data_IF_341257716637
#
_entry.id   IF_341257716637
#
_cell.length_a   1.000
_cell.length_b   1.000
_cell.length_c   1.000
_cell.angle_alpha   90.00
_cell.angle_beta   90.00
_cell.angle_gamma   90.00
#
_symmetry.space_group_name_H-M   'P 1'
#
loop_
_entity.id
_entity.type
_entity.pdbx_description
1 polymer ?
#
# COMPACT_ATOMS: atom_id res chain seq x y z
N UNK A 1 4.20 -16.12 4.85
CA UNK A 1 4.83 -17.27 5.92
C UNK A 1 3.91 -18.41 5.92
N UNK A 2 2.66 -18.73 5.45
CA UNK A 2 2.36 -20.65 5.24
C UNK A 2 3.57 -21.10 4.74
N UNK A 3 4.30 -20.77 3.83
CA UNK A 3 5.55 -21.16 2.93
C UNK A 3 6.27 -21.64 3.89
N UNK A 4 6.98 -21.22 4.43
CA UNK A 4 8.22 -21.45 5.32
C UNK A 4 7.82 -22.00 6.50
N UNK A 5 6.77 -22.07 6.87
CA UNK A 5 6.44 -23.02 8.39
C UNK A 5 6.27 -24.39 7.56
N UNK A 6 5.74 -24.42 5.90
CA UNK A 6 5.85 -25.73 5.44
C UNK A 6 6.99 -26.13 5.05
N UNK A 7 8.37 -25.43 4.76
CA UNK A 7 9.70 -26.07 4.08
C UNK A 7 10.32 -26.45 5.78
N UNK A 8 10.29 -25.42 6.56
CA UNK A 8 10.40 -26.23 8.12
C UNK A 8 10.40 -27.53 8.62
N UNK A 9 9.02 -27.58 8.31
CA UNK A 9 7.96 -28.96 8.99
C UNK A 9 8.80 -29.87 7.96
N UNK A 10 9.26 -29.85 6.47
CA UNK A 10 9.34 -30.76 5.35
C UNK A 10 10.94 -31.05 5.60
N UNK A 11 11.73 -30.40 6.50
CA UNK A 11 13.32 -30.34 6.70
C UNK A 11 13.12 -31.55 8.03
N UNK A 12 12.32 -30.93 8.99
CA UNK A 12 11.88 -31.57 10.41
C UNK A 12 12.05 -33.09 9.94
N UNK A 13 10.53 -33.36 8.92
CA UNK A 13 10.24 -34.54 8.78
C UNK A 13 11.35 -35.38 7.66
N UNK A 14 12.10 -34.35 6.98
CA UNK A 14 12.47 -35.28 5.73
C UNK A 14 13.91 -35.76 6.56
N UNK A 15 14.55 -35.08 7.38
CA UNK A 15 15.73 -35.20 8.28
C UNK A 15 15.04 -36.31 9.48
N UNK A 16 13.67 -36.39 9.89
CA UNK A 16 13.73 -37.16 10.78
C UNK A 16 14.08 -38.32 11.78
N UNK A 17 15.23 -39.42 10.95
CA UNK A 17 15.45 -40.30 10.95
C UNK A 17 16.80 -40.50 11.15
N UNK A 18 17.49 -39.51 10.24
CA UNK A 18 18.72 -38.92 10.45
C UNK A 18 19.19 -38.59 11.58
N UNK A 19 18.23 -37.54 12.52
CA UNK A 19 18.06 -37.09 13.76
C UNK A 19 18.08 -38.23 14.86
N UNK A 20 16.94 -38.85 14.65
CA UNK A 20 16.92 -40.22 15.43
C UNK A 20 17.91 -41.75 15.56
N UNK A 21 18.72 -41.32 14.51
CA UNK A 21 20.04 -41.79 14.41
C UNK A 21 21.16 -41.80 15.20
N UNK A 22 21.47 -40.46 15.05
CA UNK A 22 22.53 -39.34 15.83
C UNK A 22 22.07 -39.48 17.06
N UNK A 23 20.76 -39.56 17.97
CA UNK A 23 20.55 -39.32 19.37
C UNK A 23 20.52 -41.00 19.90
N UNK A 24 20.30 -41.93 19.13
CA UNK A 24 20.62 -43.44 19.34
C UNK A 24 21.83 -43.26 19.52
N UNK A 25 22.74 -43.22 18.11
CA UNK A 25 24.16 -43.45 18.61
C UNK A 25 24.64 -42.84 19.64
N UNK A 26 24.36 -41.34 20.20
CA UNK A 26 24.68 -40.82 21.50
C UNK A 26 24.81 -41.48 22.73
N UNK A 27 23.56 -41.79 22.43
CA UNK A 27 22.89 -42.97 23.68
C UNK A 27 23.61 -43.96 23.99
N UNK A 28 23.64 -45.01 22.78
CA UNK A 28 24.23 -45.90 23.07
C UNK A 28 26.03 -45.82 23.16
N UNK A 29 26.89 -44.69 22.68
CA UNK A 29 28.06 -44.58 23.15
C UNK A 29 28.06 -44.13 24.36
N UNK A 30 27.30 -44.19 25.58
CA UNK A 30 27.45 -43.52 26.72
C UNK A 30 28.19 -42.85 27.13
N UNK A 31 28.23 -41.76 25.86
CA UNK A 31 28.96 -40.82 26.18
C UNK A 31 27.91 -39.02 25.92
N UNK A 32 27.12 -39.43 26.43
CA UNK A 32 25.85 -38.34 26.92
C UNK A 32 26.66 -37.80 27.63
N UNK A 33 27.47 -36.66 27.40
CA UNK A 33 28.12 -35.76 28.24
C UNK A 33 27.24 -35.23 29.61
N UNK A 34 27.70 -35.45 30.52
CA UNK A 34 26.47 -34.70 31.89
C UNK A 34 25.92 -33.15 31.18
N UNK A 35 24.85 -33.18 30.84
CA UNK A 35 24.25 -31.98 30.44
C UNK A 35 24.08 -31.12 31.61
N UNK A 36 25.04 -30.74 32.42
CA UNK A 36 24.06 -29.69 33.98
C UNK A 36 22.98 -29.02 33.51
N UNK A 37 21.91 -29.14 34.38
CA UNK A 37 20.53 -28.50 34.31
C UNK A 37 21.05 -27.11 33.97
N UNK A 38 22.67 -26.30 33.65
CA UNK A 38 22.84 -25.10 33.13
C UNK A 38 22.40 -24.89 31.79
N UNK A 39 23.29 -26.23 31.28
CA UNK A 39 23.54 -26.13 30.02
C UNK A 39 22.16 -26.37 29.08
N UNK A 40 20.88 -27.29 29.70
CA UNK A 40 19.99 -27.67 29.05
C UNK A 40 18.87 -26.23 29.10
N UNK A 41 18.99 -25.99 30.04
CA UNK A 41 18.29 -24.49 30.21
C UNK A 41 19.04 -22.74 29.03
N UNK A 42 20.22 -23.15 29.13
CA UNK A 42 20.94 -22.28 28.12
C UNK A 42 20.42 -22.56 26.52
N UNK A 43 20.26 -24.07 26.37
CA UNK A 43 19.70 -24.56 25.27
C UNK A 43 18.43 -23.96 24.89
N UNK A 44 17.59 -24.29 25.86
CA UNK A 44 16.01 -23.99 25.91
C UNK A 44 15.60 -22.31 25.54
N UNK A 45 16.38 -21.57 26.49
CA UNK A 45 16.57 -20.30 26.13
C UNK A 45 17.09 -19.52 24.43
N UNK A 46 17.75 -20.66 24.39
CA UNK A 46 18.56 -20.05 22.66
C UNK A 46 17.41 -20.42 21.62
N UNK A 47 17.16 -21.60 22.09
CA UNK A 47 15.81 -22.49 21.33
C UNK A 47 14.86 -20.71 21.10
N UNK A 48 14.26 -20.87 22.48
CA UNK A 48 13.11 -19.47 22.71
C UNK A 48 13.36 -18.15 22.01
N UNK A 49 14.77 -18.25 22.22
CA UNK A 49 15.28 -16.65 21.59
C UNK A 49 14.99 -16.17 20.02
N UNK A 50 16.02 -18.00 19.51
CA UNK A 50 15.56 -18.08 17.99
C UNK A 50 13.86 -18.36 17.38
N UNK A 51 13.09 -18.58 17.92
CA UNK A 51 11.63 -18.82 17.84
C UNK A 51 11.30 -16.98 17.74
N UNK A 52 11.53 -16.45 19.22
CA UNK A 52 10.58 -15.08 19.02
C UNK A 52 11.57 -14.20 18.24
N UNK A 53 12.95 -14.12 17.73
CA UNK A 53 13.19 -13.35 16.98
C UNK A 53 12.24 -14.25 15.16
N UNK A 54 12.45 -14.90 15.15
CA UNK A 54 12.17 -15.88 14.09
C UNK A 54 10.41 -15.12 13.77
N UNK A 55 9.47 -14.90 14.55
CA UNK A 55 8.22 -14.03 14.98
C UNK A 55 7.95 -13.12 15.29
N UNK A 56 9.13 -12.24 15.45
CA UNK A 56 8.29 -10.21 15.37
C UNK A 56 7.87 -10.26 14.41
N UNK A 57 7.10 -9.71 14.69
CA UNK A 57 6.17 -9.02 13.35
C UNK A 57 7.21 -7.89 12.75
N UNK A 58 7.21 -7.92 11.54
CA UNK A 58 8.06 -6.93 10.70
C UNK A 58 8.30 -5.33 11.77
N UNK A 59 8.86 -4.64 12.05
CA UNK A 59 8.98 -3.41 12.46
C UNK A 59 8.08 -2.77 11.84
N UNK A 60 6.82 -2.11 12.84
CA UNK A 60 6.17 -1.38 11.45
C UNK A 60 7.76 -0.24 11.34
N UNK A 61 7.36 0.12 10.14
CA UNK A 61 8.55 1.40 9.86
C UNK A 61 8.23 2.38 10.50
N UNK A 62 9.82 3.02 11.38
CA UNK A 62 9.59 3.91 11.69
C UNK A 62 8.56 5.29 11.27
N UNK A 63 7.87 6.03 12.26
CA UNK A 63 6.58 7.13 11.59
C UNK A 63 7.62 7.80 11.01
N UNK A 64 7.48 8.06 9.65
CA UNK A 64 8.40 9.25 8.62
C UNK A 64 7.08 10.83 9.42
N UNK A 65 8.00 11.72 9.56
CA UNK A 65 7.43 12.90 9.56
C UNK A 65 6.19 13.11 8.84
N UNK A 66 5.26 13.89 9.15
CA UNK A 66 4.09 13.65 8.76
C UNK A 66 4.26 14.91 7.24
N UNK A 67 4.52 14.64 5.75
CA UNK A 67 4.35 15.21 5.14
C UNK A 67 3.22 17.07 5.47
N UNK A 68 3.67 18.10 5.26
CA UNK A 68 3.12 19.16 5.77
C UNK A 68 1.64 19.36 4.87
N UNK A 69 0.65 19.74 6.11
CA UNK A 69 -0.81 19.24 5.61
C UNK A 69 -1.15 20.45 4.42
N UNK A 70 -0.83 19.57 2.85
CA UNK A 70 -0.96 20.13 1.75
C UNK A 70 -2.83 20.55 1.76
N UNK A 71 -3.22 21.58 0.82
CA UNK A 71 -4.54 21.77 0.89
C UNK A 71 -6.17 20.74 0.80
N UNK A 72 -5.41 19.65 0.50
CA UNK A 72 -5.90 17.99 1.04
C UNK A 72 -4.95 17.40 1.86
N UNK A 73 -5.54 16.62 3.08
CA UNK A 73 -4.94 15.77 3.51
C UNK A 73 -5.63 14.36 3.56
N UNK A 74 -4.93 13.21 3.05
CA UNK A 74 -5.13 11.81 2.28
C UNK A 74 -4.37 10.77 3.52
N UNK A 75 -3.51 11.31 4.29
CA UNK A 75 -2.60 10.26 5.49
C UNK A 75 -3.67 9.96 6.64
N UNK A 76 -3.65 8.66 6.33
CA UNK A 76 -4.23 7.35 7.16
C UNK A 76 -6.19 7.62 6.67
N UNK A 77 -6.05 7.61 5.23
CA UNK A 77 -7.33 7.36 5.33
C UNK A 77 -7.40 6.35 4.14
N UNK A 78 -6.55 5.87 3.41
CA UNK A 78 -6.36 4.82 2.55
C UNK A 78 -5.93 3.92 4.00
N UNK A 79 -6.73 3.04 3.88
CA UNK A 79 -7.50 1.59 4.88
C UNK A 79 -7.53 0.09 4.33
N UNK A 80 -6.31 -0.61 4.79
CA UNK A 80 -6.32 -2.28 4.13
C UNK A 80 -5.00 -2.58 4.09
N UNK A 81 -4.40 -3.98 3.63
CA UNK A 81 -3.88 -4.22 3.08
C UNK A 81 -3.24 -3.93 2.14
N UNK A 82 -3.63 -3.27 1.09
CA UNK A 82 -3.53 -2.94 -0.04
C UNK A 82 -3.54 -1.16 -0.11
N UNK A 83 -3.49 -0.73 1.17
CA UNK A 83 -3.70 0.97 1.34
C UNK A 83 -2.52 0.95 0.56
N UNK A 84 -1.48 1.07 0.66
CA UNK A 84 -0.38 1.71 -0.07
C UNK A 84 -0.16 1.35 -1.16
N UNK A 85 -0.13 0.29 -2.05
CA UNK A 85 -0.57 -0.03 -3.66
C UNK A 85 -1.49 0.99 -3.99
N UNK A 86 -2.76 0.57 -3.48
CA UNK A 86 -4.03 2.05 -3.69
C UNK A 86 -3.62 3.40 -3.91
N UNK A 87 -3.20 4.30 -3.28
CA UNK A 87 -2.61 5.33 -2.98
C UNK A 87 -2.00 5.56 -4.26
N UNK A 88 -0.37 4.73 -4.40
CA UNK A 88 0.22 4.75 -5.59
C UNK A 88 -0.93 4.69 -6.98
N UNK A 89 -1.33 4.11 -7.15
CA UNK A 89 -2.40 3.81 -7.83
C UNK A 89 -2.93 4.67 -8.24
N UNK A 90 -4.04 5.77 -7.37
CA UNK A 90 -4.52 6.59 -7.01
C UNK A 90 -3.79 8.39 -7.55
N UNK A 91 -2.69 8.29 -6.39
CA UNK A 91 -1.71 9.65 -7.86
C UNK A 91 -1.80 9.19 -8.58
N UNK A 92 -1.12 7.87 -9.52
CA UNK A 92 -0.88 8.16 -10.79
C UNK A 92 -1.65 8.12 -11.67
N UNK A 93 -3.21 7.82 -10.88
CA UNK A 93 -4.64 8.00 -12.33
C UNK A 93 -4.61 9.69 -11.86
N UNK A 94 -4.49 10.45 -10.84
CA UNK A 94 -4.60 11.68 -10.66
C UNK A 94 -3.49 12.53 -11.86
N UNK A 95 -2.76 12.20 -11.40
CA UNK A 95 -1.81 12.95 -12.54
C UNK A 95 -1.65 12.72 -14.00
N UNK A 96 -2.40 11.25 -14.85
CA UNK A 96 -2.05 10.40 -15.56
C UNK A 96 -3.62 11.64 -16.44
N UNK A 97 -4.26 11.93 -15.44
CA UNK A 97 -5.88 12.96 -16.14
C UNK A 97 -5.64 14.20 -15.83
N UNK A 98 -4.90 14.13 -15.09
CA UNK A 98 -4.16 15.97 -15.50
C UNK A 98 -3.02 15.98 -16.52
N UNK A 99 -2.73 15.18 -17.25
CA UNK A 99 -1.98 15.23 -18.85
C UNK A 99 -2.64 15.32 -19.65
N UNK A 100 -3.76 14.14 -19.60
CA UNK A 100 -4.90 14.16 -20.18
C UNK A 100 -5.01 15.48 -20.68
N UNK A 101 -5.94 16.39 -19.67
CA UNK A 101 -6.18 17.74 -19.97
C UNK A 101 -5.17 18.66 -20.39
N UNK A 102 -3.89 18.31 -20.24
CA UNK A 102 -2.47 19.30 -20.99
C UNK A 102 -2.67 18.76 -22.29
N UNK A 103 -2.43 17.60 -23.03
CA UNK A 103 -2.36 16.96 -23.87
C UNK A 103 -3.42 17.81 -25.06
N UNK A 104 -4.75 17.49 -24.04
CA UNK A 104 -6.02 18.36 -25.05
C UNK A 104 -6.05 19.12 -25.60
N UNK A 105 -5.51 20.36 -24.31
CA UNK A 105 -5.54 21.61 -24.82
C UNK A 105 -4.68 22.38 -25.62
N UNK A 106 -3.34 20.52 -26.40
CA UNK A 106 -2.64 21.36 -27.45
C UNK A 106 -3.18 20.96 -28.99
N UNK A 107 -4.87 20.39 -29.13
CA UNK A 107 -5.66 20.02 -30.42
C UNK A 107 -5.52 21.47 -30.97
N UNK A 108 -6.03 21.04 -31.70
CA UNK A 108 -6.67 22.11 -32.85
C UNK A 108 -8.10 22.16 -32.30
N UNK A 109 -8.92 21.19 -32.23
CA UNK A 109 -10.01 20.88 -31.62
C UNK A 109 -10.16 20.28 -30.40
N UNK A 110 -9.94 21.02 -28.70
CA UNK A 110 -10.26 20.32 -27.87
C UNK A 110 -11.35 19.42 -27.79
N UNK A 111 -11.32 18.12 -27.35
CA UNK A 111 -12.40 17.16 -26.83
C UNK A 111 -13.27 17.51 -25.73
N UNK A 112 -12.60 17.90 -24.51
CA UNK A 112 -12.75 17.70 -23.24
C UNK A 112 -13.39 19.28 -22.95
N UNK A 113 -14.54 19.68 -23.76
CA UNK A 113 -15.01 21.18 -23.44
C UNK A 113 -16.14 21.43 -22.48
N UNK A 114 -16.48 20.42 -21.32
CA UNK A 114 -17.22 20.96 -20.35
C UNK A 114 -16.20 19.93 -19.07
N UNK A 115 -17.25 20.58 -18.28
CA UNK A 115 -16.66 19.42 -16.45
C UNK A 115 -17.68 18.34 -16.79
N UNK A 116 -18.48 18.14 -17.45
CA UNK A 116 -19.14 16.77 -17.19
C UNK A 116 -18.31 15.73 -18.71
N UNK A 117 -17.30 16.42 -19.54
CA UNK A 117 -16.49 15.71 -20.23
C UNK A 117 -15.21 15.42 -19.59
N UNK A 118 -14.60 15.98 -18.47
CA UNK A 118 -13.77 15.71 -17.71
C UNK A 118 -14.48 14.52 -16.63
N UNK A 119 -15.60 14.52 -16.05
CA UNK A 119 -16.29 13.67 -15.37
C UNK A 119 -16.26 12.44 -15.86
N UNK A 120 -16.34 12.33 -17.62
CA UNK A 120 -16.76 10.98 -18.03
C UNK A 120 -15.47 10.36 -17.94
N UNK A 121 -14.23 11.14 -18.57
CA UNK A 121 -12.98 10.84 -18.12
C UNK A 121 -12.41 10.47 -17.35
N UNK A 122 -13.14 10.77 -15.98
CA UNK A 122 -12.10 10.06 -14.90
C UNK A 122 -13.19 8.79 -14.57
N UNK A 123 -14.45 8.62 -15.05
CA UNK A 123 -14.80 7.64 -14.73
C UNK A 123 -14.43 6.55 -15.57
N UNK A 124 -14.11 6.70 -16.73
CA UNK A 124 -14.00 5.69 -18.04
C UNK A 124 -12.11 5.09 -17.66
N UNK A 125 -11.50 6.40 -17.30
CA UNK A 125 -9.94 5.72 -16.55
C UNK A 125 -10.12 5.01 -15.59
N UNK A 126 -11.10 5.62 -14.74
CA UNK A 126 -11.63 4.66 -13.24
C UNK A 126 -11.61 3.40 -13.87
N UNK A 127 -12.81 2.90 -14.78
CA UNK A 127 -13.14 1.69 -14.81
C UNK A 127 -11.92 1.21 -15.40
N UNK A 128 -11.54 1.45 -16.54
CA UNK A 128 -10.29 0.58 -16.96
C UNK A 128 -9.02 0.60 -16.19
N UNK A 129 -8.95 0.71 -14.96
CA UNK A 129 -8.06 0.76 -14.59
C UNK A 129 -7.94 -0.01 -13.63
N UNK A 130 -9.05 -0.50 -12.67
CA UNK A 130 -9.96 -1.14 -11.25
C UNK A 130 -10.27 -2.46 -11.79
N UNK A 131 -11.10 -2.33 -13.08
CA UNK A 131 -11.76 -3.84 -13.90
C UNK A 131 -12.07 -4.17 -12.45
N UNK A 132 -13.12 -3.80 -11.42
CA UNK A 132 -13.69 -4.40 -10.40
C UNK A 132 -14.17 -3.43 -9.51
N UNK A 133 -14.09 -3.42 -8.61
CA UNK A 133 -14.05 -2.36 -7.26
C UNK A 133 -13.31 -1.29 -7.18
N UNK A 134 -14.02 -0.19 -6.70
CA UNK A 134 -13.31 1.60 -6.70
C UNK A 134 -12.58 1.65 -6.12
N UNK A 135 -11.36 2.32 -6.15
CA UNK A 135 -10.20 2.72 -5.55
C UNK A 135 -11.78 3.49 -3.88
N UNK A 136 -12.62 4.49 -5.06
CA UNK A 136 -13.71 5.07 -3.83
C UNK A 136 -14.61 3.90 -2.79
N UNK A 137 -14.87 2.68 -3.60
CA UNK A 137 -15.39 2.46 -2.57
C UNK A 137 -14.48 1.38 -1.71
N UNK A 138 -13.54 1.01 -2.11
CA UNK A 138 -12.24 0.77 -0.81
C UNK A 138 -11.82 1.34 0.10
N UNK A 139 -11.91 2.84 0.14
CA UNK A 139 -11.29 3.85 0.56
C UNK A 139 -12.34 4.89 0.47
N UNK A 140 -13.51 4.69 1.48
CA UNK A 140 -15.03 5.74 1.61
C UNK A 140 -14.15 7.26 2.00
N UNK A 141 -13.12 7.33 2.87
CA UNK A 141 -13.09 8.37 3.26
C UNK A 141 -11.73 9.10 2.53
N UNK A 142 -11.15 8.48 1.63
CA UNK A 142 -10.55 9.25 0.21
C UNK A 142 -11.33 9.75 -0.77
N UNK A 143 -12.86 9.20 -0.83
CA UNK A 143 -13.82 9.64 -2.02
C UNK A 143 -14.27 11.08 -1.05
N UNK A 144 -14.40 10.45 0.23
CA UNK A 144 -15.45 11.69 0.47
C UNK A 144 -14.17 12.92 0.71
N UNK A 145 -13.20 12.82 1.48
CA UNK A 145 -12.35 14.04 1.18
C UNK A 145 -11.74 14.61 0.02
N UNK A 146 -11.97 13.95 -1.22
CA UNK A 146 -11.39 14.14 -2.40
C UNK A 146 -12.83 14.95 -3.25
N UNK A 147 -13.73 14.37 -3.16
CA UNK A 147 -15.22 15.23 -3.11
C UNK A 147 -15.05 16.79 -2.62
N UNK A 148 -14.84 16.66 -1.02
CA UNK A 148 -15.36 18.23 -0.28
C UNK A 148 -14.36 19.17 -0.66
N UNK A 149 -12.94 18.36 -1.68
CA UNK A 149 -11.68 19.04 -1.97
C UNK A 149 -12.14 19.73 -2.84
N UNK A 150 -12.72 19.32 -3.80
CA UNK A 150 -13.16 19.36 -5.42
C UNK A 150 -14.42 20.43 -5.36
N UNK A 151 -15.24 20.51 -4.36
CA UNK A 151 -16.55 21.13 -4.24
C UNK A 151 -16.23 22.60 -3.34
N UNK A 152 -15.36 22.83 -2.92
CA UNK A 152 -14.74 24.07 -3.14
C UNK A 152 -14.95 24.98 -3.71
N UNK A 153 -15.49 26.27 -3.39
CA UNK A 153 -15.25 27.44 -4.51
C UNK A 153 -14.13 27.57 -4.83
N UNK A 154 -12.69 27.71 -4.33
CA UNK A 154 -11.82 28.20 -4.43
C UNK A 154 -10.83 27.27 -5.14
N UNK A 155 -11.43 25.81 -5.27
CA UNK A 155 -10.40 25.04 -5.86
C UNK A 155 -11.76 24.63 -7.38
N UNK A 156 -12.79 24.29 -7.61
CA UNK A 156 -13.65 24.33 -8.38
C UNK A 156 -15.19 24.89 -8.69
N UNK A 157 -15.59 24.24 -7.15
CA UNK A 157 -16.91 24.54 -7.14
C UNK A 157 -17.88 23.47 -7.68
N UNK A 158 -19.14 23.68 -7.73
CA UNK A 158 -20.16 22.77 -7.83
C UNK A 158 -20.31 22.69 -9.47
N UNK A 159 -19.60 23.33 -10.16
CA UNK A 159 -20.51 23.47 -11.74
C UNK A 159 -19.64 22.55 -12.94
N UNK A 160 -20.55 22.14 -13.60
CA UNK A 160 -20.12 21.67 -14.57
C UNK A 160 -20.06 22.33 -16.14
N UNK A 161 -19.73 23.51 -15.79
CA UNK A 161 -20.32 24.07 -16.74
C UNK A 161 -19.18 24.22 -18.06
N UNK A 162 -18.89 25.21 -19.05
CA UNK A 162 -17.94 24.89 -19.86
C UNK A 162 -16.31 25.36 -19.48
N UNK A 163 -15.48 24.48 -19.96
CA UNK A 163 -14.41 24.52 -19.38
C UNK A 163 -13.68 25.24 -20.41
N UNK A 164 -13.32 26.54 -19.87
CA UNK A 164 -12.62 27.89 -20.58
C UNK A 164 -11.33 27.33 -19.84
N UNK A 165 -10.14 28.15 -20.44
CA UNK A 165 -8.79 27.75 -20.32
C UNK A 165 -8.27 28.21 -18.55
N UNK A 166 -8.92 29.02 -17.54
CA UNK A 166 -8.82 29.46 -15.90
C UNK A 166 -9.22 27.84 -15.64
N UNK A 167 -10.67 27.18 -16.39
CA UNK A 167 -11.18 26.33 -15.65
C UNK A 167 -10.07 24.86 -15.97
N UNK A 168 -9.67 24.86 -17.24
CA UNK A 168 -8.68 24.11 -17.16
C UNK A 168 -7.35 24.09 -16.34
N UNK A 169 -7.04 24.70 -16.50
CA UNK A 169 -5.55 25.18 -15.27
C UNK A 169 -6.17 25.08 -14.17
N UNK A 170 -7.64 24.96 -13.04
CA UNK A 170 -7.78 24.91 -11.88
C UNK A 170 -7.93 23.20 -11.93
N UNK A 171 -8.37 22.63 -12.95
CA UNK A 171 -8.51 21.15 -12.77
C UNK A 171 -7.31 20.42 -12.81
N UNK A 172 -5.91 20.72 -13.44
CA UNK A 172 -5.02 20.11 -13.78
C UNK A 172 -4.10 20.65 -12.17
N UNK A 173 -4.22 21.70 -11.76
CA UNK A 173 -3.95 22.17 -10.42
C UNK A 173 -4.44 21.07 -9.78
N UNK A 174 -5.41 20.97 -9.25
CA UNK A 174 -6.50 20.20 -8.15
C UNK A 174 -6.07 18.62 -8.73
N UNK A 175 -5.99 17.89 -9.35
CA UNK A 175 -5.43 16.67 -10.15
C UNK A 175 -4.39 16.50 -9.18
N UNK A 176 -3.19 17.37 -9.66
CA UNK A 176 -2.22 17.29 -9.27
C UNK A 176 -2.06 17.54 -7.46
N UNK A 177 -2.72 18.60 -6.83
CA UNK A 177 -2.43 18.38 -5.87
C UNK A 177 -3.08 17.06 -5.07
N UNK A 178 -4.58 16.66 -5.51
CA UNK A 178 -4.82 15.53 -5.22
C UNK A 178 -3.67 13.91 -5.52
N UNK A 179 -2.70 14.11 -6.42
CA UNK A 179 -2.03 12.93 -6.65
C UNK A 179 -0.61 12.73 -5.51
N UNK A 180 -0.38 14.68 -5.91
CA UNK A 180 0.90 14.70 -4.44
C UNK A 180 -0.11 14.11 -3.12
N UNK A 181 -0.88 14.55 -2.79
CA UNK A 181 -1.51 13.84 -1.24
C UNK A 181 -1.36 12.67 -0.94
N UNK A 182 -2.00 11.96 -2.60
CA UNK A 182 -2.21 10.21 -2.18
C UNK A 182 -0.85 9.87 -2.04
N UNK A 183 0.28 10.20 -3.12
CA UNK A 183 1.89 9.58 -2.61
C UNK A 183 2.73 10.03 -1.48
N UNK A 184 2.46 11.07 -0.31
CA UNK A 184 2.54 11.20 0.47
C UNK A 184 1.64 10.74 1.51
N UNK A 185 0.66 10.20 1.42
CA UNK A 185 -0.26 9.29 2.12
C UNK A 185 0.19 7.57 2.78
N UNK A 186 1.55 7.74 2.06
CA UNK A 186 2.13 6.08 2.02
C UNK A 186 3.68 6.38 2.81
N UNK A 187 3.97 7.42 2.59
CA UNK A 187 5.75 7.70 2.96
C UNK A 187 5.78 7.67 4.31
#
# INVERSE_FOLDING_TARGET
MITVAFVALAIVVMFREWLLEQALRLSESGALPNIDARQAVAAALLAAAAVSWYWQPKADADPTPAPPAGPIVLAGKFVGEHAAEDAAAFAGLCDELAGCIEWDETLADPRLTTGVAIDGLRIAAREARMKGVSIGERHPLVRQAVHDYLDRPDVLGPAGGPLTPDQRSKWKAALRTIARAAEAAVR
#
